data_IF_177133221729
#
_entry.id   IF_177133221729
#
_cell.length_a   1.000
_cell.length_b   1.000
_cell.length_c   1.000
_cell.angle_alpha   90.00
_cell.angle_beta   90.00
_cell.angle_gamma   90.00
#
_symmetry.space_group_name_H-M   'P 1'
#
loop_
_entity.id
_entity.type
_entity.pdbx_description
1 polymer ?
#
# COMPACT_ATOMS: atom_id res chain seq x y z
N UNK A 1 -32.86 98.44 0.28
CA UNK A 1 -33.75 97.54 -0.10
C UNK A 1 -33.15 96.26 0.28
N UNK A 2 -34.21 95.77 1.42
CA UNK A 2 -34.08 94.40 2.04
C UNK A 2 -34.12 93.21 1.15
N UNK A 3 -33.28 92.86 1.04
CA UNK A 3 -32.99 91.26 0.24
C UNK A 3 -34.20 90.31 1.41
N UNK A 4 -35.08 90.13 0.57
CA UNK A 4 -36.45 89.40 1.56
C UNK A 4 -35.61 88.66 2.23
N UNK A 5 -35.75 87.94 3.26
CA UNK A 5 -35.58 86.96 4.46
C UNK A 5 -36.11 85.76 3.54
N UNK A 6 -36.82 85.42 3.38
CA UNK A 6 -37.62 84.40 2.42
C UNK A 6 -36.88 84.13 0.73
N UNK A 7 -36.47 85.04 0.42
CA UNK A 7 -35.66 84.77 -1.04
C UNK A 7 -34.11 83.97 -0.48
N UNK A 8 -33.40 84.59 0.45
CA UNK A 8 -32.30 83.88 0.83
C UNK A 8 -32.88 82.71 1.39
N UNK A 9 -33.31 82.18 2.43
CA UNK A 9 -33.83 80.80 2.90
C UNK A 9 -34.22 79.73 1.49
N UNK A 10 -34.89 80.23 0.64
CA UNK A 10 -35.12 79.34 -0.42
C UNK A 10 -34.00 79.58 -1.62
N UNK A 11 -33.07 80.16 -1.79
CA UNK A 11 -31.73 79.72 -2.25
C UNK A 11 -31.13 78.52 -1.86
N UNK A 12 -30.99 79.08 -0.38
CA UNK A 12 -30.18 77.57 0.27
C UNK A 12 -31.03 76.71 0.37
N UNK A 13 -32.04 76.52 1.13
CA UNK A 13 -33.16 75.02 0.55
C UNK A 13 -32.64 74.44 -0.86
N UNK A 14 -32.48 75.31 -2.38
CA UNK A 14 -32.40 75.03 -3.38
C UNK A 14 -31.24 74.38 -3.18
N UNK A 15 -30.13 75.25 -2.85
CA UNK A 15 -28.66 74.79 -3.00
C UNK A 15 -28.41 73.25 -1.91
N UNK A 16 -29.11 73.47 -0.79
CA UNK A 16 -28.99 72.11 0.25
C UNK A 16 -29.32 70.94 -0.89
N UNK A 17 -30.79 71.06 -1.62
CA UNK A 17 -31.74 70.05 -2.53
C UNK A 17 -30.41 69.69 -3.47
N UNK A 18 -29.88 70.80 -4.03
CA UNK A 18 -29.12 70.20 -5.33
C UNK A 18 -27.84 69.30 -4.97
N UNK A 19 -26.94 69.89 -4.00
CA UNK A 19 -26.14 69.00 -2.95
C UNK A 19 -26.85 68.03 -2.57
N UNK A 20 -28.05 67.79 -2.12
CA UNK A 20 -28.41 65.89 -1.58
C UNK A 20 -28.54 65.04 -3.01
N UNK A 21 -28.58 66.05 -4.27
CA UNK A 21 -29.51 65.23 -5.38
C UNK A 21 -27.62 65.06 -6.06
N UNK A 22 -27.09 65.81 -5.80
CA UNK A 22 -25.33 65.61 -6.43
C UNK A 22 -25.08 64.47 -5.48
N UNK A 23 -25.09 64.60 -4.09
CA UNK A 23 -24.45 62.97 -3.73
C UNK A 23 -24.96 61.87 -3.39
N UNK A 24 -26.78 61.60 -4.15
CA UNK A 24 -27.09 60.95 -4.14
C UNK A 24 -26.88 60.15 -5.66
N UNK A 25 -26.50 61.05 -6.45
CA UNK A 25 -25.95 60.64 -7.89
C UNK A 25 -24.73 59.97 -7.78
N UNK A 26 -23.43 61.07 -6.74
CA UNK A 26 -22.29 60.01 -6.31
C UNK A 26 -22.49 58.47 -6.30
N UNK A 27 -22.96 58.45 -4.76
CA UNK A 27 -23.51 57.72 -4.07
C UNK A 27 -24.03 56.29 -5.03
N UNK A 28 -24.90 56.47 -6.19
CA UNK A 28 -25.63 55.38 -7.32
C UNK A 28 -24.48 55.26 -7.94
N UNK A 29 -23.21 56.24 -8.52
CA UNK A 29 -22.52 55.53 -9.62
C UNK A 29 -21.20 54.63 -8.41
N UNK A 30 -20.87 54.73 -7.29
CA UNK A 30 -19.94 53.88 -6.71
C UNK A 30 -20.13 52.65 -6.26
N UNK A 31 -21.76 52.51 -6.01
CA UNK A 31 -22.65 51.21 -6.02
C UNK A 31 -22.45 50.45 -7.47
N UNK A 32 -22.86 51.10 -8.07
CA UNK A 32 -22.47 50.50 -9.58
C UNK A 32 -21.25 49.91 -9.68
N UNK A 33 -20.18 50.59 -9.36
CA UNK A 33 -18.79 50.25 -9.34
C UNK A 33 -18.39 48.61 -8.16
N UNK A 34 -18.78 49.27 -7.56
CA UNK A 34 -18.57 47.87 -6.33
C UNK A 34 -19.80 46.72 -7.20
N UNK A 35 -20.77 46.95 -7.71
CA UNK A 35 -21.29 45.50 -8.25
C UNK A 35 -20.56 45.20 -9.07
N UNK A 36 -20.33 46.02 -10.11
CA UNK A 36 -19.36 45.34 -11.48
C UNK A 36 -17.78 45.06 -10.93
N UNK A 37 -17.44 45.77 -9.98
CA UNK A 37 -15.87 44.61 -9.30
C UNK A 37 -16.28 43.65 -8.91
N UNK A 38 -17.35 43.20 -8.28
CA UNK A 38 -17.94 42.10 -7.37
C UNK A 38 -18.19 40.63 -8.46
N UNK A 39 -19.01 41.50 -9.93
CA UNK A 39 -18.68 41.02 -10.94
C UNK A 39 -18.01 39.90 -11.63
N UNK A 40 -16.41 41.01 -11.74
CA UNK A 40 -15.57 40.65 -12.57
C UNK A 40 -14.72 39.94 -11.79
N UNK A 41 -14.36 39.74 -10.28
CA UNK A 41 -14.44 38.94 -9.29
C UNK A 41 -14.98 37.71 -9.11
N UNK A 42 -16.04 37.61 -9.26
CA UNK A 42 -16.90 36.48 -9.18
C UNK A 42 -17.16 35.64 -10.69
N UNK A 43 -16.69 36.14 -12.00
CA UNK A 43 -16.47 35.39 -13.22
C UNK A 43 -14.64 35.11 -12.87
N UNK A 44 -13.88 35.48 -12.43
CA UNK A 44 -12.56 35.57 -12.24
C UNK A 44 -12.30 33.82 -11.31
N UNK A 45 -12.89 33.92 -10.71
CA UNK A 45 -12.88 32.83 -9.51
C UNK A 45 -13.76 31.70 -10.18
N UNK A 46 -14.66 31.86 -11.28
CA UNK A 46 -15.46 31.09 -12.12
C UNK A 46 -14.54 30.32 -13.11
N UNK A 47 -13.92 31.16 -14.03
CA UNK A 47 -12.82 30.73 -14.53
C UNK A 47 -11.59 30.11 -13.89
N UNK A 48 -11.06 30.28 -12.72
CA UNK A 48 -9.98 29.62 -12.63
C UNK A 48 -10.65 28.26 -11.60
N UNK A 49 -12.15 27.76 -11.16
CA UNK A 49 -12.90 27.02 -11.02
C UNK A 49 -13.20 25.81 -11.96
N UNK A 50 -13.03 26.65 -13.17
CA UNK A 50 -13.41 25.61 -14.76
C UNK A 50 -11.63 25.25 -15.33
N UNK A 51 -10.87 26.19 -14.90
CA UNK A 51 -9.89 25.72 -15.34
C UNK A 51 -8.89 24.82 -14.11
N UNK A 52 -9.20 24.92 -12.69
CA UNK A 52 -9.01 23.18 -12.02
C UNK A 52 -9.88 22.26 -12.53
N UNK A 53 -10.82 22.15 -13.18
CA UNK A 53 -11.89 20.86 -12.93
C UNK A 53 -11.29 20.33 -14.33
N UNK A 54 -10.87 21.36 -15.57
CA UNK A 54 -10.07 20.73 -17.13
C UNK A 54 -9.30 20.11 -16.59
N UNK A 55 -8.20 20.80 -15.80
CA UNK A 55 -7.17 19.88 -15.16
C UNK A 55 -7.43 18.58 -14.58
N UNK A 56 -8.11 18.44 -13.73
CA UNK A 56 -8.98 17.37 -13.28
C UNK A 56 -9.23 16.21 -13.91
N UNK A 57 -10.17 16.55 -14.58
CA UNK A 57 -10.92 15.96 -16.27
C UNK A 57 -9.38 15.35 -16.59
N UNK A 58 -8.67 15.86 -17.43
CA UNK A 58 -7.50 15.81 -18.19
C UNK A 58 -6.24 14.78 -17.64
N UNK A 59 -5.90 14.73 -15.93
CA UNK A 59 -5.50 13.84 -15.15
C UNK A 59 -6.40 12.89 -14.88
N UNK A 60 -7.75 12.73 -14.77
CA UNK A 60 -8.15 11.43 -14.77
C UNK A 60 -8.56 10.51 -16.33
N UNK A 61 -8.38 11.37 -17.08
CA UNK A 61 -8.36 11.09 -18.75
C UNK A 61 -7.43 10.47 -19.05
N UNK A 62 -5.93 11.02 -18.32
CA UNK A 62 -4.73 10.48 -18.52
C UNK A 62 -4.73 9.08 -17.49
N UNK A 63 -5.25 9.11 -16.13
CA UNK A 63 -5.23 7.84 -15.73
C UNK A 63 -5.98 6.78 -16.42
N UNK A 64 -7.17 7.25 -16.79
CA UNK A 64 -7.97 5.93 -17.71
C UNK A 64 -7.45 5.61 -18.65
N UNK A 65 -6.43 6.22 -19.52
CA UNK A 65 -5.87 5.77 -21.08
C UNK A 65 -4.44 4.99 -20.15
N UNK A 66 -3.71 5.52 -19.21
CA UNK A 66 -2.80 4.64 -18.41
C UNK A 66 -3.55 2.82 -17.79
N UNK A 67 -4.85 3.26 -17.22
CA UNK A 67 -5.24 1.95 -16.79
C UNK A 67 -5.43 0.96 -18.27
N UNK A 68 -5.94 1.33 -19.35
CA UNK A 68 -6.31 0.40 -20.14
C UNK A 68 -5.19 0.61 -21.22
N UNK A 69 -4.12 0.91 -21.41
CA UNK A 69 -2.84 0.75 -21.35
C UNK A 69 -1.93 -0.12 -20.63
N UNK A 70 -2.14 -0.24 -19.26
CA UNK A 70 -2.15 -1.72 -18.76
C UNK A 70 -3.06 -2.70 -18.70
N UNK A 71 -4.03 -2.45 -19.18
CA UNK A 71 -4.41 -3.86 -19.39
C UNK A 71 -4.35 -4.17 -20.84
N UNK A 72 -4.30 -3.41 -21.75
CA UNK A 72 -3.60 -4.47 -23.24
C UNK A 72 -2.18 -4.76 -22.80
N UNK A 73 -0.97 -3.78 -22.30
CA UNK A 73 0.13 -4.57 -21.53
C UNK A 73 0.08 -5.83 -20.85
N UNK A 74 -0.94 -5.91 -20.22
CA UNK A 74 -1.12 -7.18 -18.85
C UNK A 74 -1.66 -8.41 -20.44
N UNK A 75 -2.29 -7.97 -21.07
CA UNK A 75 -2.63 -9.02 -22.25
C UNK A 75 -1.97 -9.69 -22.87
N UNK A 76 -0.63 -8.10 -23.50
CA UNK A 76 0.68 -8.86 -24.32
C UNK A 76 1.55 -9.30 -23.47
N UNK A 77 1.82 -9.21 -22.06
CA UNK A 77 2.27 -10.12 -21.04
C UNK A 77 1.86 -11.79 -20.68
N UNK A 78 1.03 -12.11 -21.55
CA UNK A 78 1.43 -13.66 -21.49
C UNK A 78 1.58 -14.43 -22.19
N UNK A 79 2.67 -14.91 -21.44
CA UNK A 79 3.44 -16.51 -21.82
C UNK A 79 4.75 -16.12 -20.15
N UNK A 80 4.59 -16.37 -19.33
CA UNK A 80 5.50 -16.43 -18.52
C UNK A 80 5.73 -18.34 -17.67
N UNK A 81 4.25 -19.15 -17.52
CA UNK A 81 4.64 -20.22 -17.04
C UNK A 81 5.09 -20.90 -18.09
N UNK A 82 6.47 -20.79 -18.22
CA UNK A 82 7.88 -22.11 -18.72
C UNK A 82 7.39 -23.19 -18.20
N UNK A 83 6.15 -24.17 -18.73
CA UNK A 83 6.34 -25.43 -18.69
C UNK A 83 7.66 -25.75 -18.77
N UNK A 84 8.32 -26.76 -18.24
CA UNK A 84 9.81 -27.64 -18.33
C UNK A 84 9.10 -28.84 -19.62
N UNK A 85 10.00 -29.42 -20.33
CA UNK A 85 9.97 -30.50 -21.21
C UNK A 85 9.48 -31.44 -20.81
N UNK A 86 9.04 -31.42 -19.79
CA UNK A 86 8.10 -32.39 -19.22
C UNK A 86 6.85 -32.57 -18.64
N UNK A 87 5.74 -30.87 -18.89
CA UNK A 87 5.15 -30.32 -18.65
C UNK A 87 5.01 -29.94 -17.35
N UNK A 88 6.04 -30.19 -16.87
CA UNK A 88 6.30 -29.36 -15.12
C UNK A 88 6.22 -27.96 -15.02
N UNK A 89 5.84 -27.31 -14.17
CA UNK A 89 6.02 -25.89 -13.72
C UNK A 89 7.44 -25.35 -13.32
N UNK A 90 8.13 -24.90 -14.02
CA UNK A 90 9.20 -24.67 -13.62
C UNK A 90 8.99 -23.64 -12.50
N UNK A 91 10.28 -23.94 -11.77
CA UNK A 91 10.02 -23.18 -9.99
C UNK A 91 11.47 -22.91 -9.74
N UNK A 92 12.25 -23.21 -10.41
CA UNK A 92 13.84 -22.52 -10.54
C UNK A 92 13.54 -20.88 -10.33
N UNK A 93 11.92 -20.04 -10.58
CA UNK A 93 12.56 -18.65 -10.13
C UNK A 93 12.50 -17.96 -9.14
N UNK A 94 13.64 -17.16 -8.06
CA UNK A 94 13.11 -16.43 -7.49
C UNK A 94 12.07 -15.93 -6.91
N UNK A 95 11.54 -15.54 -8.31
CA UNK A 95 10.48 -14.76 -7.72
C UNK A 95 8.98 -15.59 -7.22
N UNK A 96 9.21 -16.70 -7.10
CA UNK A 96 8.18 -17.96 -6.30
C UNK A 96 8.23 -17.92 -5.05
N UNK A 97 9.83 -17.47 -5.05
CA UNK A 97 10.12 -17.83 -3.03
C UNK A 97 9.49 -15.97 -2.49
N UNK A 98 9.60 -15.33 -3.21
CA UNK A 98 8.92 -13.87 -3.35
C UNK A 98 7.39 -13.83 -2.67
N UNK A 99 6.52 -14.64 -3.73
CA UNK A 99 5.43 -15.09 -3.47
C UNK A 99 5.25 -15.95 -2.16
N UNK A 100 5.79 -16.75 -1.45
CA UNK A 100 5.55 -17.38 -0.50
C UNK A 100 5.46 -16.46 0.36
N UNK A 101 6.25 -15.49 0.64
CA UNK A 101 7.34 -14.75 1.48
C UNK A 101 5.99 -14.18 1.93
N UNK A 102 5.10 -13.30 0.62
CA UNK A 102 4.29 -12.32 0.80
C UNK A 102 2.88 -13.15 1.05
N UNK A 103 2.64 -14.41 0.93
CA UNK A 103 1.32 -14.92 1.52
C UNK A 103 1.59 -15.75 3.09
N UNK A 104 3.12 -15.86 3.19
CA UNK A 104 3.19 -16.02 4.66
C UNK A 104 2.75 -15.32 5.93
N UNK A 105 3.38 -14.01 5.18
CA UNK A 105 2.84 -12.72 5.96
C UNK A 105 1.12 -11.90 5.94
N UNK A 106 0.94 -12.12 5.04
CA UNK A 106 -0.50 -11.50 4.78
C UNK A 106 -1.67 -12.34 4.16
N UNK A 107 -1.18 -13.50 3.38
CA UNK A 107 -1.92 -14.34 2.98
C UNK A 107 -2.27 -15.67 4.03
N UNK A 108 -2.93 -16.67 2.97
CA UNK A 108 -3.67 -17.76 4.23
C UNK A 108 -3.84 -18.81 3.29
N UNK A 109 -3.41 -20.44 3.92
CA UNK A 109 -3.64 -21.14 2.85
C UNK A 109 -4.43 -22.33 3.74
N UNK A 110 -6.34 -22.52 3.32
CA UNK A 110 -6.81 -23.12 4.12
C UNK A 110 -7.54 -23.82 3.68
N UNK A 111 -8.43 -24.79 4.53
CA UNK A 111 -9.44 -25.59 3.90
C UNK A 111 -10.72 -25.53 4.82
N UNK A 112 -11.79 -24.40 4.71
CA UNK A 112 -12.76 -24.69 5.20
C UNK A 112 -14.38 -24.90 4.87
N UNK A 113 -15.32 -25.23 5.74
CA UNK A 113 -16.48 -26.23 5.97
C UNK A 113 -17.49 -25.30 4.61
N UNK A 114 -17.94 -25.97 3.43
CA UNK A 114 -19.28 -25.50 2.83
C UNK A 114 -20.34 -26.11 2.66
N UNK A 115 -21.32 -25.94 3.68
CA UNK A 115 -22.01 -27.14 3.56
C UNK A 115 -22.02 -28.56 3.65
N UNK A 116 -22.18 -29.40 3.19
CA UNK A 116 -21.47 -30.73 3.20
C UNK A 116 -19.83 -30.68 2.97
N UNK A 117 -19.86 -30.12 2.07
CA UNK A 117 -18.36 -30.18 1.43
C UNK A 117 -17.56 -29.49 1.61
N UNK A 118 -16.25 -29.23 1.29
CA UNK A 118 -14.60 -28.38 1.09
C UNK A 118 -14.66 -27.47 0.57
N UNK A 119 -14.16 -26.29 0.78
CA UNK A 119 -13.64 -25.07 -0.24
C UNK A 119 -12.01 -25.36 0.16
N UNK A 120 -11.15 -25.61 -0.24
CA UNK A 120 -9.67 -25.58 -0.54
C UNK A 120 -9.41 -23.73 -1.05
N UNK A 121 -8.60 -22.73 -0.40
CA UNK A 121 -8.44 -21.85 -1.31
C UNK A 121 -7.02 -21.13 -0.66
N UNK A 122 -5.99 -20.74 -1.56
CA UNK A 122 -4.83 -19.98 -1.41
C UNK A 122 -5.38 -18.46 -1.50
N UNK A 123 -4.93 -17.42 -0.35
CA UNK A 123 -6.09 -16.17 -0.14
C UNK A 123 -5.10 -15.21 0.25
N UNK A 124 -5.05 -14.24 -0.15
CA UNK A 124 -4.63 -13.08 0.35
C UNK A 124 -5.71 -11.43 0.00
N UNK A 125 -5.62 -11.22 1.63
CA UNK A 125 -6.37 -9.52 1.30
C UNK A 125 -5.13 -8.60 2.12
N UNK A 126 -5.93 -7.04 0.92
CA UNK A 126 -4.79 -6.28 1.33
C UNK A 126 -5.86 -4.73 0.98
N UNK A 127 -4.93 -3.63 1.41
CA UNK A 127 -6.02 -2.58 1.10
C UNK A 127 -5.99 -2.07 -0.27
N UNK A 128 -6.80 -1.20 -0.84
CA UNK A 128 -7.17 -1.46 -2.16
C UNK A 128 -5.68 -0.68 -3.01
N UNK A 129 -4.84 -0.04 -1.94
CA UNK A 129 -3.44 0.82 -2.73
C UNK A 129 -2.67 -0.67 -3.39
N UNK A 130 -2.86 -1.55 -2.78
CA UNK A 130 -2.29 -2.61 -2.99
C UNK A 130 -2.80 -3.70 -4.43
N UNK A 131 -4.12 -3.11 -5.00
CA UNK A 131 -4.62 -3.98 -6.18
C UNK A 131 -3.83 -4.14 -7.33
N UNK A 132 -2.54 -3.09 -7.52
CA UNK A 132 -1.96 -3.59 -8.88
C UNK A 132 -0.92 -4.98 -8.16
N UNK A 133 -0.74 -4.83 -7.48
CA UNK A 133 0.23 -6.01 -6.67
C UNK A 133 -0.91 -7.42 -7.01
N UNK A 134 -1.76 -7.23 -6.27
CA UNK A 134 -2.67 -8.28 -6.83
C UNK A 134 -2.59 -8.62 -8.14
N UNK A 135 -2.90 -7.96 -9.06
CA UNK A 135 -2.93 -8.22 -10.28
C UNK A 135 -1.63 -8.55 -10.97
N UNK A 136 -0.17 -8.10 -10.42
CA UNK A 136 0.94 -9.04 -10.55
C UNK A 136 0.92 -10.14 -10.23
N UNK A 137 1.04 -10.26 -8.85
CA UNK A 137 0.63 -11.59 -8.28
C UNK A 137 0.18 -12.62 -9.32
N UNK A 138 -1.12 -12.44 -10.24
CA UNK A 138 -2.06 -13.18 -10.69
C UNK A 138 -1.45 -13.18 -12.26
N UNK A 139 -0.71 -12.34 -12.59
CA UNK A 139 -0.10 -12.39 -13.59
C UNK A 139 1.15 -13.47 -13.69
N UNK A 140 1.67 -13.32 -12.67
CA UNK A 140 3.39 -14.24 -12.21
C UNK A 140 2.46 -15.57 -12.60
N UNK A 141 1.50 -16.11 -11.18
CA UNK A 141 0.87 -17.51 -11.10
C UNK A 141 0.23 -17.93 -12.25
N UNK A 142 0.04 -17.08 -13.60
CA UNK A 142 -0.67 -16.94 -14.63
C UNK A 142 -2.74 -17.64 -13.83
N UNK A 143 -2.95 -17.79 -12.50
CA UNK A 143 -4.10 -18.23 -12.31
C UNK A 143 -4.81 -17.55 -10.98
N UNK A 144 -5.68 -17.45 -10.40
CA UNK A 144 -6.59 -16.99 -9.52
C UNK A 144 -7.55 -15.74 -9.93
N UNK A 145 -8.00 -15.44 -8.60
CA UNK A 145 -9.29 -14.23 -9.68
C UNK A 145 -8.85 -13.06 -8.17
N UNK A 146 -9.30 -12.23 -8.83
CA UNK A 146 -8.57 -10.52 -8.52
C UNK A 146 -10.48 -10.04 -8.02
N UNK A 147 -10.54 -9.86 -6.81
CA UNK A 147 -11.79 -9.23 -6.49
C UNK A 147 -11.70 -7.87 -5.64
N UNK A 148 -12.95 -7.11 -5.31
CA UNK A 148 -13.10 -5.87 -4.53
C UNK A 148 -14.11 -6.12 -3.18
N UNK A 149 -13.96 -6.12 -2.33
CA UNK A 149 -14.70 -5.87 -1.26
C UNK A 149 -14.87 -4.75 -0.60
N UNK A 150 -16.56 -4.52 -0.83
CA UNK A 150 -16.77 -3.14 0.31
C UNK A 150 -17.21 -3.52 1.80
N UNK A 151 -16.55 -2.91 2.66
CA UNK A 151 -16.75 -3.69 4.12
C UNK A 151 -17.66 -2.26 4.74
N UNK A 152 -19.08 -2.73 5.10
CA UNK A 152 -19.64 -1.68 5.74
C UNK A 152 -19.23 -1.41 7.27
N UNK A 153 -18.28 -0.44 7.82
CA UNK A 153 -18.21 -0.29 8.70
C UNK A 153 -19.53 0.22 10.09
N UNK A 154 -19.40 0.02 11.10
CA UNK A 154 -20.36 0.20 12.24
C UNK A 154 -20.74 1.98 11.99
N UNK A 155 -19.80 2.83 12.23
CA UNK A 155 -19.81 4.10 11.62
C UNK A 155 -20.77 4.24 10.06
N UNK A 156 -20.93 3.41 9.46
CA UNK A 156 -21.94 3.94 8.19
C UNK A 156 -20.31 3.96 7.21
N UNK A 157 -19.20 4.02 7.48
CA UNK A 157 -18.06 4.39 6.10
C UNK A 157 -17.85 2.75 5.49
N UNK A 158 -17.48 3.50 4.48
CA UNK A 158 -17.14 1.40 3.45
C UNK A 158 -15.85 1.86 3.34
N UNK A 159 -15.33 0.60 3.77
CA UNK A 159 -13.87 0.28 3.37
C UNK A 159 -13.53 -0.86 2.71
N UNK A 160 -12.71 -0.09 1.53
CA UNK A 160 -12.65 -1.19 0.11
C UNK A 160 -11.44 -1.74 0.79
N UNK A 161 -11.24 -3.30 0.42
CA UNK A 161 -10.38 -4.31 0.05
C UNK A 161 -10.58 -4.93 -0.70
N UNK A 162 -8.77 -5.05 -1.23
CA UNK A 162 -8.95 -6.35 -2.46
C UNK A 162 -8.11 -7.55 -2.28
N UNK A 163 -9.07 -8.67 -2.81
CA UNK A 163 -8.38 -9.82 -2.23
C UNK A 163 -8.29 -10.89 -3.73
N UNK A 164 -7.36 -11.64 -3.60
CA UNK A 164 -6.72 -12.76 -4.44
C UNK A 164 -6.90 -13.55 -4.00
N UNK A 165 -7.65 -14.71 -4.85
CA UNK A 165 -7.52 -16.16 -4.43
C UNK A 165 -7.35 -17.22 -5.48
N UNK A 166 -7.46 -18.66 -5.07
CA UNK A 166 -6.97 -19.34 -6.07
C UNK A 166 -8.00 -20.51 -5.16
N UNK A 167 -8.79 -21.29 -6.09
CA UNK A 167 -9.62 -21.95 -5.64
C UNK A 167 -9.92 -23.34 -6.34
N UNK A 168 -9.41 -23.07 -7.66
CA UNK A 168 -9.29 -24.30 -8.42
C UNK A 168 -8.37 -25.74 -7.86
N UNK A 169 -9.12 -26.41 -7.66
CA UNK A 169 -7.94 -28.27 -7.36
C UNK A 169 -7.02 -28.19 -8.12
N UNK A 170 -7.19 -28.29 -9.50
CA UNK A 170 -6.16 -28.69 -10.63
C UNK A 170 -4.86 -27.31 -10.02
N UNK A 171 -5.57 -26.16 -10.78
CA UNK A 171 -4.69 -25.06 -10.25
C UNK A 171 -3.79 -24.90 -8.86
N UNK A 172 -4.67 -25.73 -7.89
CA UNK A 172 -4.01 -25.74 -7.17
C UNK A 172 -2.78 -27.25 -6.69
N UNK A 173 -3.00 -27.92 -7.23
CA UNK A 173 -2.28 -29.29 -7.45
C UNK A 173 -1.06 -28.86 -8.28
N UNK A 174 -1.52 -27.94 -9.79
CA UNK A 174 -0.52 -28.02 -10.57
C UNK A 174 0.29 -27.00 -10.40
N UNK A 175 0.22 -25.94 -9.57
CA UNK A 175 0.63 -24.64 -9.91
C UNK A 175 1.04 -24.12 -8.35
N UNK A 176 0.85 -24.33 -7.44
CA UNK A 176 0.56 -23.90 -5.65
C UNK A 176 1.28 -24.62 -5.25
N UNK A 177 0.80 -26.25 -5.08
CA UNK A 177 1.79 -27.57 -4.41
C UNK A 177 3.01 -27.04 -4.70
N UNK A 178 4.02 -27.18 -6.14
CA UNK A 178 5.26 -27.16 -6.79
C UNK A 178 5.63 -26.06 -6.36
N UNK A 179 5.18 -24.80 -6.16
CA UNK A 179 6.02 -23.63 -5.40
C UNK A 179 6.30 -23.59 -4.20
N UNK A 180 5.06 -24.10 -3.44
CA UNK A 180 5.30 -24.45 -1.78
C UNK A 180 6.18 -25.71 -1.49
N UNK A 181 6.74 -26.24 -2.41
CA UNK A 181 7.39 -27.74 -2.54
C UNK A 181 8.57 -27.06 -2.62
N UNK A 182 8.69 -26.34 -3.68
CA UNK A 182 10.49 -25.63 -3.50
C UNK A 182 10.55 -24.53 -2.86
N UNK A 183 9.83 -23.94 -2.36
CA UNK A 183 10.43 -22.61 -1.18
C UNK A 183 9.63 -22.89 -0.24
N UNK A 184 9.35 -24.00 0.76
CA UNK A 184 9.05 -24.11 1.93
C UNK A 184 8.60 -23.18 3.02
N UNK A 185 7.23 -22.14 3.43
CA UNK A 185 7.04 -21.36 4.43
C UNK A 185 7.71 -21.62 5.80
N UNK A 186 8.52 -20.55 6.17
CA UNK A 186 9.50 -20.25 6.73
C UNK A 186 8.69 -20.71 8.68
N UNK A 187 7.61 -20.25 8.96
CA UNK A 187 7.14 -20.68 10.11
C UNK A 187 5.93 -21.32 10.49
N UNK A 188 5.59 -21.59 11.78
CA UNK A 188 4.49 -22.54 11.97
C UNK A 188 3.42 -22.95 11.01
N UNK A 189 2.88 -21.28 10.14
CA UNK A 189 1.99 -21.72 8.63
C UNK A 189 2.56 -22.33 8.02
N UNK A 190 3.81 -23.34 8.06
CA UNK A 190 4.11 -24.08 6.96
C UNK A 190 3.59 -25.73 7.21
N UNK A 191 2.65 -26.18 8.68
CA UNK A 191 1.80 -26.87 9.01
C UNK A 191 0.67 -26.92 8.66
N UNK A 192 -0.36 -25.34 8.02
CA UNK A 192 -1.43 -25.10 7.54
C UNK A 192 -0.92 -25.84 6.21
N UNK A 193 0.04 -25.32 5.41
CA UNK A 193 0.22 -26.13 4.23
C UNK A 193 0.66 -27.72 3.94
N UNK A 194 1.01 -28.03 4.76
CA UNK A 194 1.26 -29.48 4.86
C UNK A 194 -0.02 -30.35 4.95
N UNK A 195 -0.83 -29.66 6.07
CA UNK A 195 -2.39 -30.05 6.26
C UNK A 195 -2.94 -29.94 5.02
N UNK A 196 -3.22 -28.65 4.58
CA UNK A 196 -3.81 -28.47 2.88
C UNK A 196 -3.60 -29.37 2.16
N UNK A 197 -2.15 -29.36 1.50
CA UNK A 197 -1.59 -30.47 0.90
C UNK A 197 -2.05 -31.80 0.65
N UNK A 198 -1.95 -32.20 2.55
CA UNK A 198 -2.17 -33.88 2.33
C UNK A 198 -3.57 -34.63 1.82
N UNK A 199 -4.67 -33.25 2.40
CA UNK A 199 -6.24 -33.00 2.13
C UNK A 199 -6.72 -33.18 0.66
N UNK A 200 -5.65 -32.23 0.19
CA UNK A 200 -6.03 -31.94 -1.33
C UNK A 200 -5.45 -32.93 -2.38
N UNK A 201 -4.23 -33.91 -1.82
CA UNK A 201 -3.56 -34.77 -2.79
C UNK A 201 -4.52 -36.00 -2.80
N UNK A 202 -5.26 -36.34 -1.51
CA UNK A 202 -5.66 -37.37 -1.12
C UNK A 202 -7.39 -37.21 -1.39
N UNK A 203 -7.79 -36.14 -2.46
CA UNK A 203 -8.89 -35.61 -2.89
C UNK A 203 -10.02 -35.54 -2.07
N UNK A 204 -9.83 -35.09 -0.27
CA UNK A 204 -11.19 -35.29 0.50
C UNK A 204 -11.87 -34.30 0.22
N UNK A 205 -13.24 -34.34 0.25
CA UNK A 205 -14.42 -33.72 -0.02
C UNK A 205 -15.67 -33.12 0.80
N UNK A 206 -15.48 -33.99 1.28
CA UNK A 206 -16.70 -34.14 2.61
C UNK A 206 -16.06 -33.60 3.97
N UNK A 207 -16.67 -32.74 4.73
CA UNK A 207 -16.29 -32.33 6.07
C UNK A 207 -16.10 -33.09 7.39
N UNK A 208 -17.17 -34.40 7.08
CA UNK A 208 -16.95 -35.33 7.86
C UNK A 208 -15.70 -36.12 8.15
N UNK A 209 -15.13 -36.33 6.71
CA UNK A 209 -13.85 -36.97 6.39
C UNK A 209 -12.68 -36.22 6.66
N UNK A 210 -12.65 -35.23 7.04
CA UNK A 210 -11.62 -33.97 7.41
C UNK A 210 -11.12 -34.44 8.70
N UNK A 211 -9.85 -34.50 8.89
CA UNK A 211 -9.14 -34.76 10.01
C UNK A 211 -8.90 -33.32 10.88
N UNK A 212 -8.90 -33.52 12.24
CA UNK A 212 -8.95 -32.06 13.07
C UNK A 212 -7.75 -32.05 12.74
N UNK A 213 -7.58 -30.31 12.80
CA UNK A 213 -6.46 -29.82 12.60
C UNK A 213 -6.19 -28.36 13.83
N UNK A 214 -4.98 -28.43 14.16
CA UNK A 214 -4.62 -27.25 15.29
C UNK A 214 -3.22 -27.04 14.85
N UNK A 215 -3.12 -25.37 14.26
CA UNK A 215 -1.61 -25.56 14.27
C UNK A 215 -0.58 -25.53 15.15
N UNK A 216 0.33 -26.13 15.22
CA UNK A 216 1.29 -26.19 16.15
C UNK A 216 1.99 -25.43 16.89
N UNK A 217 2.25 -25.22 18.27
CA UNK A 217 2.95 -24.15 18.84
C UNK A 217 4.09 -24.20 18.75
N UNK A 218 5.36 -25.29 18.69
CA UNK A 218 6.34 -25.35 18.28
C UNK A 218 6.66 -24.95 16.87
N UNK A 219 7.93 -24.22 17.14
CA UNK A 219 8.25 -23.67 15.48
C UNK A 219 8.62 -24.81 14.66
N UNK A 220 8.39 -24.79 13.76
CA UNK A 220 8.62 -25.45 12.70
C UNK A 220 10.39 -25.73 12.27
N UNK A 221 11.20 -24.69 11.94
CA UNK A 221 12.62 -24.59 12.16
C UNK A 221 13.05 -23.51 12.97
N UNK A 222 14.06 -23.79 13.42
CA UNK A 222 15.19 -23.04 14.35
C UNK A 222 15.37 -21.74 13.23
N UNK A 223 16.32 -20.76 14.12
CA UNK A 223 16.78 -19.78 13.21
C UNK A 223 18.10 -20.23 12.25
N UNK A 224 18.56 -21.20 13.14
CA UNK A 224 19.84 -21.84 11.56
C UNK A 224 19.43 -22.38 10.68
N UNK A 225 18.26 -22.76 10.96
CA UNK A 225 18.25 -23.91 9.41
C UNK A 225 16.87 -22.34 8.38
N UNK A 226 16.80 -21.50 9.35
CA UNK A 226 16.05 -20.48 8.48
C UNK A 226 17.50 -19.70 7.15
N UNK A 227 18.50 -19.62 8.14
CA UNK A 227 19.25 -19.02 7.85
C UNK A 227 20.29 -19.77 6.65
N UNK A 228 20.11 -20.71 6.59
CA UNK A 228 20.36 -21.90 6.13
C UNK A 228 19.97 -22.08 4.72
N UNK A 229 18.88 -21.66 4.58
CA UNK A 229 17.96 -21.68 3.55
C UNK A 229 18.26 -20.88 2.40
N UNK A 230 18.93 -21.42 0.85
CA UNK A 230 19.45 -20.72 -0.11
C UNK A 230 18.47 -19.50 -0.32
N UNK A 231 17.09 -19.52 -0.39
CA UNK A 231 15.98 -18.79 -1.12
C UNK A 231 15.57 -18.06 -0.02
N UNK A 232 15.79 -17.40 1.28
CA UNK A 232 15.57 -16.76 2.27
C UNK A 232 15.68 -15.53 2.02
N UNK A 233 16.58 -14.63 1.09
CA UNK A 233 17.02 -13.30 0.65
C UNK A 233 15.67 -13.45 0.12
N UNK A 234 15.32 -13.99 -1.10
CA UNK A 234 14.09 -13.17 -2.09
C UNK A 234 12.26 -13.46 -1.42
N UNK A 235 12.71 -14.78 -0.28
CA UNK A 235 11.70 -14.85 0.71
C UNK A 235 11.28 -13.69 1.51
N UNK A 236 12.39 -13.02 1.77
CA UNK A 236 12.40 -11.79 3.03
C UNK A 236 11.88 -10.72 2.04
N UNK A 237 12.43 -10.38 0.85
CA UNK A 237 11.55 -9.27 -0.41
C UNK A 237 10.16 -9.22 0.46
N UNK A 238 9.70 -10.29 0.01
CA UNK A 238 7.96 -10.79 0.04
C UNK A 238 7.48 -10.65 1.16
N UNK A 239 8.24 -10.95 2.32
CA UNK A 239 8.20 -10.68 3.71
C UNK A 239 7.69 -9.43 4.20
N UNK A 240 8.93 -8.84 3.68
CA UNK A 240 9.14 -7.21 3.51
C UNK A 240 7.87 -6.80 3.01
N UNK A 241 7.55 -6.75 2.09
CA UNK A 241 6.46 -5.94 1.13
C UNK A 241 5.16 -6.57 2.20
N UNK A 242 5.15 -7.76 2.90
CA UNK A 242 3.63 -7.43 3.50
C UNK A 242 3.96 -7.15 5.16
N UNK A 243 5.02 -7.13 5.53
CA UNK A 243 4.75 -6.77 7.17
C UNK A 243 6.27 -6.09 7.98
N UNK A 244 6.90 -5.43 6.86
CA UNK A 244 7.84 -4.55 7.22
C UNK A 244 7.41 -3.03 7.08
N UNK A 245 7.87 -1.67 7.80
CA UNK A 245 7.66 -0.56 7.73
C UNK A 245 8.60 0.01 7.49
N UNK A 246 8.57 1.42 7.20
CA UNK A 246 9.90 1.92 6.59
C UNK A 246 8.84 3.71 6.95
N UNK A 247 9.50 4.19 8.16
CA UNK A 247 9.44 5.51 8.20
C UNK A 247 9.77 6.66 8.31
N UNK A 248 9.52 7.83 8.27
CA UNK A 248 10.34 8.95 8.38
C UNK A 248 9.73 10.07 9.94
N UNK A 249 10.28 9.91 10.64
CA UNK A 249 9.58 11.23 11.54
C UNK A 249 9.95 12.12 12.11
N UNK A 250 9.55 13.19 12.83
CA UNK A 250 10.64 14.48 13.63
C UNK A 250 9.59 13.60 15.07
N UNK A 251 10.45 13.22 16.23
CA UNK A 251 10.37 13.47 17.30
C UNK A 251 9.78 14.46 18.17
N UNK A 252 8.75 14.76 18.91
CA UNK A 252 8.60 15.94 19.26
C UNK A 252 9.74 16.38 20.48
N UNK A 253 10.62 15.77 21.13
CA UNK A 253 11.89 15.60 21.55
C UNK A 253 12.98 16.14 21.36
N UNK A 254 13.18 16.15 19.55
CA UNK A 254 14.23 15.89 19.41
C UNK A 254 13.87 16.99 17.77
N UNK A 255 15.00 17.49 17.56
CA UNK A 255 14.78 18.88 16.91
C UNK A 255 15.17 18.23 15.63
N UNK A 256 15.56 17.22 15.13
CA UNK A 256 16.25 16.13 13.92
C UNK A 256 15.12 15.29 13.14
N UNK A 257 14.94 14.61 12.23
CA UNK A 257 13.85 13.69 11.68
C UNK A 257 14.68 12.61 11.66
N UNK A 258 14.17 11.76 12.26
CA UNK A 258 14.69 9.88 12.60
C UNK A 258 13.73 9.02 11.52
N UNK A 259 15.00 8.26 11.27
CA UNK A 259 14.40 7.18 10.43
C UNK A 259 13.89 5.63 10.91
N UNK A 260 12.81 5.19 10.81
CA UNK A 260 13.14 3.70 11.11
C UNK A 260 12.76 2.68 10.05
N UNK A 261 13.25 1.56 10.52
CA UNK A 261 12.79 0.48 10.00
C UNK A 261 11.96 -0.59 10.86
N UNK A 262 10.33 -1.33 10.52
CA UNK A 262 9.99 -2.03 11.76
C UNK A 262 9.78 -3.37 11.03
N UNK A 263 9.32 -4.10 12.12
CA UNK A 263 8.83 -5.56 10.93
C UNK A 263 7.86 -5.79 12.48
N UNK A 264 6.94 -6.69 12.07
CA UNK A 264 6.06 -6.91 12.82
C UNK A 264 5.45 -8.14 13.02
N UNK A 265 5.90 -9.23 13.71
CA UNK A 265 5.26 -10.86 13.56
C UNK A 265 4.64 -11.20 15.03
N UNK A 266 3.75 -12.42 14.91
CA UNK A 266 3.04 -12.73 15.87
C UNK A 266 3.89 -14.43 15.79
N UNK A 267 4.24 -14.25 17.23
CA UNK A 267 4.61 -16.33 18.02
C UNK A 267 5.53 -16.51 16.83
N UNK A 268 6.65 -15.65 16.31
CA UNK A 268 7.78 -16.44 15.17
C UNK A 268 9.12 -15.42 15.98
N UNK A 269 9.83 -15.64 17.17
CA UNK A 269 11.00 -15.55 17.30
C UNK A 269 12.15 -15.43 16.63
N UNK A 270 12.20 -17.17 16.17
CA UNK A 270 13.55 -17.64 15.65
C UNK A 270 13.15 -17.14 14.24
N UNK A 271 12.46 -16.65 13.13
CA UNK A 271 12.07 -15.66 12.10
C UNK A 271 12.93 -14.08 12.46
N UNK A 272 12.66 -13.80 13.47
CA UNK A 272 12.92 -12.19 13.53
C UNK A 272 14.86 -12.31 14.02
N UNK A 273 14.77 -13.46 14.74
CA UNK A 273 16.08 -13.75 15.23
C UNK A 273 17.11 -14.05 14.15
N UNK A 274 16.64 -14.57 13.30
CA UNK A 274 17.04 -14.66 11.53
C UNK A 274 17.30 -13.61 11.06
N UNK A 275 16.06 -12.92 10.78
CA UNK A 275 16.27 -11.26 10.06
C UNK A 275 17.21 -10.59 10.45
N UNK A 276 17.84 -10.52 12.40
CA UNK A 276 18.42 -9.63 13.02
C UNK A 276 19.99 -10.42 12.68
N UNK A 277 19.77 -11.42 12.20
CA UNK A 277 21.42 -11.93 12.18
C UNK A 277 21.72 -11.51 10.92
N UNK A 278 20.62 -12.24 9.94
CA UNK A 278 20.86 -12.02 8.49
C UNK A 278 21.23 -10.56 7.94
N UNK A 279 20.68 -9.34 8.46
CA UNK A 279 20.88 -8.08 8.40
C UNK A 279 21.88 -7.21 9.06
N UNK A 280 22.84 -8.19 10.24
CA UNK A 280 23.55 -7.87 10.76
C UNK A 280 22.92 -6.38 11.59
N UNK A 281 21.35 -6.65 12.53
CA UNK A 281 20.93 -5.34 12.81
C UNK A 281 21.24 -5.43 14.49
N UNK A 282 21.94 -4.39 15.17
CA UNK A 282 21.99 -4.48 16.77
C UNK A 282 21.28 -4.51 17.18
N UNK A 283 19.96 -3.88 17.05
CA UNK A 283 18.83 -3.46 17.87
C UNK A 283 18.14 -4.82 18.96
N UNK A 284 18.19 -4.69 19.68
CA UNK A 284 16.84 -5.92 20.53
C UNK A 284 15.54 -5.81 20.44
N UNK A 285 15.20 -7.17 19.31
CA UNK A 285 13.33 -8.04 19.65
C UNK A 285 12.89 -7.36 20.84
N UNK A 286 11.39 -7.14 20.57
CA UNK A 286 10.45 -6.39 21.74
C UNK A 286 9.61 -7.16 21.08
N UNK A 287 8.92 -7.95 21.89
CA UNK A 287 7.45 -8.68 22.17
C UNK A 287 6.56 -7.79 22.98
N UNK A 288 5.42 -7.24 22.91
CA UNK A 288 4.30 -6.64 23.06
C UNK A 288 3.49 -7.81 24.13
N UNK A 289 2.77 -6.74 25.22
CA UNK A 289 1.88 -7.93 25.74
C UNK A 289 0.84 -8.70 25.22
N UNK A 290 0.57 -8.67 23.98
CA UNK A 290 -0.19 -9.47 22.60
C UNK A 290 0.83 -10.25 22.13
N UNK A 291 1.80 -10.89 22.43
CA UNK A 291 2.58 -11.51 21.75
C UNK A 291 3.12 -11.14 20.74
N UNK A 292 2.72 -10.11 20.20
CA UNK A 292 3.73 -9.34 18.77
C UNK A 292 4.78 -9.02 19.18
N UNK A 293 5.93 -10.13 18.55
CA UNK A 293 7.26 -9.52 18.26
C UNK A 293 7.18 -8.25 17.19
N UNK A 294 7.69 -7.06 18.04
CA UNK A 294 8.29 -6.16 16.75
C UNK A 294 9.82 -5.63 17.33
N UNK A 295 10.68 -6.05 16.10
CA UNK A 295 11.67 -5.72 15.67
C UNK A 295 11.75 -4.37 15.01
N UNK A 296 12.13 -3.20 15.75
CA UNK A 296 12.22 -1.84 15.43
C UNK A 296 13.93 -1.05 15.31
N UNK A 297 14.54 -1.10 14.06
CA UNK A 297 15.24 -0.04 14.31
C UNK A 297 15.70 1.05 14.06
N UNK A 298 16.28 1.82 14.46
CA UNK A 298 16.56 3.54 13.85
C UNK A 298 17.91 3.72 13.96
N UNK A 299 18.96 2.71 14.11
CA UNK A 299 20.65 3.21 14.19
C UNK A 299 20.91 3.30 12.60
N UNK A 300 21.61 4.51 12.84
CA UNK A 300 21.80 5.01 11.08
C UNK A 300 22.74 3.67 10.50
N UNK A 301 24.09 2.15 11.28
CA UNK A 301 24.35 1.83 10.65
C UNK A 301 23.14 0.18 10.48
N UNK A 302 21.87 0.15 11.45
CA UNK A 302 21.21 -1.11 10.86
C UNK A 302 20.38 -0.51 9.60
N UNK A 303 20.18 0.50 9.63
CA UNK A 303 19.10 1.67 8.00
C UNK A 303 20.02 1.21 6.75
N UNK A 304 21.34 1.59 7.15
CA UNK A 304 22.41 1.54 6.11
C UNK A 304 22.13 0.05 5.63
N UNK A 305 22.47 -1.16 6.60
CA UNK A 305 22.35 -2.38 6.20
C UNK A 305 20.97 -2.95 5.59
N UNK A 306 19.71 -2.56 5.79
CA UNK A 306 18.38 -2.79 5.46
C UNK A 306 18.40 -2.08 4.22
N UNK A 307 18.82 -0.60 3.98
CA UNK A 307 18.69 -0.02 2.65
C UNK A 307 19.93 -0.68 1.44
N UNK A 308 21.00 -1.11 1.76
CA UNK A 308 21.78 -1.90 1.37
C UNK A 308 21.61 -3.41 0.35
N UNK A 309 20.86 -4.12 1.74
CA UNK A 309 19.72 -5.35 1.52
C UNK A 309 19.05 -4.93 0.47
N UNK A 310 18.09 -3.96 0.65
CA UNK A 310 16.64 -4.06 -0.37
C UNK A 310 17.37 -3.91 -1.72
N UNK A 311 18.34 -2.47 -2.00
CA UNK A 311 19.16 -2.32 -2.92
C UNK A 311 19.42 -3.37 -3.59
N UNK A 312 20.41 -4.10 -3.60
CA UNK A 312 21.28 -4.70 -3.61
C UNK A 312 20.53 -6.23 -4.63
N UNK A 313 19.25 -6.79 -3.48
CA UNK A 313 18.84 -8.09 -3.71
C UNK A 313 17.76 -7.58 -5.27
N UNK A 314 18.40 -8.79 -6.02
CA UNK A 314 17.63 -9.14 -7.62
C UNK A 314 16.21 -9.01 -7.32
N UNK A 315 15.49 -9.42 -6.38
CA UNK A 315 14.19 -9.68 -6.18
C UNK A 315 13.46 -8.20 -5.35
N UNK A 316 12.88 -7.65 -5.81
CA UNK A 316 12.16 -6.48 -5.67
C UNK A 316 11.07 -6.35 -5.29
N UNK A 317 10.69 -4.77 -4.08
CA UNK A 317 8.95 -4.71 -4.21
C UNK A 317 8.21 -4.71 -5.24
N UNK A 318 7.02 -4.74 -4.99
CA UNK A 318 6.31 -4.56 -6.29
C UNK A 318 5.26 -3.80 -5.93
N UNK A 319 4.86 -3.56 -4.92
CA UNK A 319 3.64 -3.20 -4.41
C UNK A 319 3.69 -1.78 -3.77
N UNK A 320 2.76 -1.17 -2.99
CA UNK A 320 2.75 -0.09 -2.16
C UNK A 320 4.09 -0.27 -1.31
N UNK A 321 4.63 -1.52 -0.84
CA UNK A 321 5.80 -0.94 0.11
C UNK A 321 7.33 -0.79 -1.01
N UNK A 322 7.15 -0.90 -2.54
CA UNK A 322 7.53 -0.29 -3.16
C UNK A 322 7.99 1.68 -3.30
N UNK A 323 6.74 2.02 -3.27
CA UNK A 323 6.34 3.68 -3.26
C UNK A 323 6.91 4.01 -1.81
N UNK A 324 5.96 3.22 -0.98
CA UNK A 324 7.00 3.58 0.71
C UNK A 324 8.59 3.30 0.91
N UNK A 325 9.03 2.56 0.81
CA UNK A 325 10.32 2.73 0.42
C UNK A 325 11.56 3.35 -0.37
N UNK A 326 10.83 4.08 -1.70
CA UNK A 326 11.06 5.07 -2.57
C UNK A 326 11.74 6.39 -2.04
N UNK A 327 9.91 6.85 -1.16
CA UNK A 327 9.91 7.89 -0.57
C UNK A 327 10.76 7.92 0.27
N UNK A 328 10.40 6.48 1.28
CA UNK A 328 11.74 6.74 2.29
C UNK A 328 13.37 6.76 2.07
N UNK A 329 13.83 6.41 1.39
CA UNK A 329 15.22 6.90 0.78
C UNK A 329 15.36 8.21 0.23
N UNK A 330 14.25 8.66 -0.94
CA UNK A 330 14.21 10.21 -0.63
C UNK A 330 14.22 11.42 0.38
N UNK A 331 13.61 10.82 1.64
CA UNK A 331 13.31 11.82 2.85
C UNK A 331 14.84 10.93 3.68
N UNK A 332 15.65 10.42 3.81
CA UNK A 332 16.52 9.99 3.95
C UNK A 332 17.73 10.48 3.85
N UNK A 333 17.62 10.61 2.47
CA UNK A 333 18.69 12.14 1.99
C UNK A 333 18.87 13.29 2.22
N UNK A 334 17.27 14.01 2.79
CA UNK A 334 17.92 15.05 3.33
C UNK A 334 18.08 15.40 4.69
N UNK A 335 18.11 14.25 5.85
CA UNK A 335 18.72 14.18 7.29
C UNK A 335 20.73 13.88 7.19
N UNK A 336 21.30 14.62 7.03
CA UNK A 336 22.07 15.27 7.53
C UNK A 336 23.26 13.62 8.28
N UNK A 337 22.87 13.07 9.26
CA UNK A 337 23.26 12.13 9.77
C UNK A 337 23.00 10.39 9.03
N UNK A 338 22.52 10.71 8.20
CA UNK A 338 22.73 9.15 7.26
C UNK A 338 23.01 9.13 6.13
N UNK A 339 22.65 10.72 5.31
CA UNK A 339 23.78 10.79 3.74
C UNK A 339 24.74 10.79 3.95
N UNK A 340 25.22 11.45 5.38
CA UNK A 340 26.97 11.69 5.10
C UNK A 340 27.52 9.92 5.66
N UNK A 341 26.41 9.46 6.35
CA UNK A 341 27.36 8.06 6.53
C UNK A 341 27.16 6.56 5.46
N UNK A 342 26.54 7.15 4.48
CA UNK A 342 26.70 6.09 3.60
C UNK A 342 26.37 6.65 2.36
N UNK A 343 26.32 6.06 1.08
CA UNK A 343 25.81 6.57 -0.23
C UNK A 343 24.51 5.95 -0.81
N UNK A 344 23.68 6.96 -0.20
CA UNK A 344 22.22 5.94 -0.58
C UNK A 344 22.04 5.82 -1.91
N UNK A 345 21.01 5.15 -2.51
CA UNK A 345 21.22 4.58 -3.73
C UNK A 345 20.15 5.21 -4.52
N UNK A 346 20.92 5.84 -5.86
CA UNK A 346 20.05 6.89 -6.37
C UNK A 346 18.73 6.09 -6.87
N UNK A 347 18.82 4.75 -7.65
CA UNK A 347 17.89 3.72 -8.10
C UNK A 347 17.84 2.47 -7.89
N UNK A 348 16.62 2.05 -7.64
CA UNK A 348 15.77 0.85 -7.35
C UNK A 348 14.93 0.35 -8.18
#
# INVERSE_FOLDING_TARGET
NMEDPYYSNMMLNKSVLCWNIFIWMMNYYIIQLIIYNNMIWNKNNMVKMFIMRRKLAVINMYMYMKLIIQRTYSYYMNNTIIYDKNHKLNTDNPIYAYIVGLFEGNGWITISKKGKYLLYELGIEMHIKDIQLLYKIKNILGIGKVSIKKLKMKDGTIKEMCKFNVRNKNHLKNIIIPIFNKYPMLTNKHYDYLYFKDNLLKDIKYYNDLSYYLRPIKPFNTTEDILNKNYFSSWLIGFFEAKSCFSIYKPMNKKMKTASFEVSMNNNMEVMLAIKSYLKINNNIYMNEFNNSKMTTKSINDIKNVVMFINNNPIKLLGYKKLQYLLFLKDLRTITKYNNYFKIPPKY
#
